data_IF_850958742516
#
_entry.id   IF_850958742516
#
_cell.length_a   1.000
_cell.length_b   1.000
_cell.length_c   1.000
_cell.angle_alpha   90.00
_cell.angle_beta   90.00
_cell.angle_gamma   90.00
#
_symmetry.space_group_name_H-M   'P 1'
#
loop_
_entity.id
_entity.type
_entity.pdbx_description
1 polymer ?
#
# COMPACT_ATOMS: atom_id res chain seq x y z
N UNK A 1 23.41 -2.92 -0.55
CA UNK A 1 21.90 -2.83 -0.25
C UNK A 1 21.04 -2.05 -1.23
N UNK A 2 19.83 -2.60 -1.16
CA UNK A 2 19.04 -1.33 -1.60
C UNK A 2 18.00 -1.04 -0.79
N UNK A 3 17.56 0.69 -1.59
CA UNK A 3 17.33 1.25 -1.04
C UNK A 3 15.64 1.20 -1.09
N UNK A 4 14.67 1.66 -0.11
CA UNK A 4 13.35 1.11 -0.10
C UNK A 4 12.24 1.77 -1.18
N UNK A 5 12.84 2.73 -2.13
CA UNK A 5 12.42 3.23 -3.00
C UNK A 5 12.57 2.55 -4.59
N UNK A 6 13.38 2.11 -4.46
CA UNK A 6 14.34 1.07 -5.45
C UNK A 6 13.89 -0.46 -4.73
N UNK A 7 12.89 -0.76 -4.18
CA UNK A 7 12.59 -2.10 -3.87
C UNK A 7 10.95 -2.20 -4.58
N UNK A 8 10.75 -3.24 -5.24
CA UNK A 8 9.58 -3.64 -6.09
C UNK A 8 8.64 -4.44 -4.74
N UNK A 9 7.62 -4.75 -4.99
CA UNK A 9 6.42 -5.43 -4.45
C UNK A 9 7.23 -7.25 -4.18
N UNK A 10 7.69 -7.51 -5.25
CA UNK A 10 8.84 -9.03 -5.33
C UNK A 10 9.75 -8.85 -4.35
N UNK A 11 10.45 -7.46 -3.92
CA UNK A 11 11.90 -7.79 -3.05
C UNK A 11 10.88 -7.22 -1.70
N UNK A 12 10.14 -6.48 -1.60
CA UNK A 12 8.98 -6.89 -0.32
C UNK A 12 8.61 -8.03 0.11
N UNK A 13 8.71 -9.03 -0.80
CA UNK A 13 8.33 -10.42 -0.70
C UNK A 13 6.58 -10.69 -1.10
N UNK A 14 6.22 -10.15 -1.62
CA UNK A 14 4.91 -10.42 -2.24
C UNK A 14 5.35 -11.35 -3.72
N UNK A 15 4.64 -12.72 -3.71
CA UNK A 15 4.88 -13.38 -4.70
C UNK A 15 4.50 -12.92 -6.53
N UNK A 16 5.46 -12.74 -7.43
CA UNK A 16 5.15 -12.46 -8.55
C UNK A 16 4.24 -12.84 -8.90
N UNK A 17 3.03 -11.93 -9.55
CA UNK A 17 1.54 -12.41 -9.76
C UNK A 17 0.78 -12.07 -8.82
N UNK A 18 0.75 -11.70 -8.06
CA UNK A 18 0.08 -11.24 -7.07
C UNK A 18 -0.38 -9.59 -6.72
N UNK A 19 0.42 -9.25 -7.89
CA UNK A 19 0.78 -7.39 -7.90
C UNK A 19 -0.80 -6.91 -8.14
N UNK A 20 -1.32 -7.10 -9.03
CA UNK A 20 -2.55 -7.29 -9.68
C UNK A 20 -3.37 -7.35 -8.68
N UNK A 21 -3.17 -8.89 -8.04
CA UNK A 21 -4.89 -9.14 -7.00
C UNK A 21 -4.66 -8.05 -5.94
N UNK A 22 -3.70 -7.86 -5.78
CA UNK A 22 -3.49 -7.43 -4.56
C UNK A 22 -4.25 -6.08 -4.21
N UNK A 23 -3.78 -5.00 -5.42
CA UNK A 23 -3.84 -3.93 -5.47
C UNK A 23 -5.72 -3.87 -5.72
N UNK A 24 -6.67 -4.98 -6.70
CA UNK A 24 -7.86 -4.80 -6.47
C UNK A 24 -8.33 -5.00 -5.35
N UNK A 25 -8.02 -5.99 -4.50
CA UNK A 25 -8.19 -6.45 -3.33
C UNK A 25 -8.44 -5.15 -2.55
N UNK A 26 -7.55 -4.01 -2.08
CA UNK A 26 -7.48 -3.45 -1.69
C UNK A 26 -8.91 -2.44 -2.24
N UNK A 27 -9.44 -2.19 -2.80
CA UNK A 27 -10.41 -1.34 -3.42
C UNK A 27 -11.46 -1.96 -3.79
N UNK A 28 -11.55 -3.05 -2.36
CA UNK A 28 -12.88 -3.88 -2.52
C UNK A 28 -12.93 -4.57 -1.07
N UNK A 29 -12.68 -3.53 -0.11
CA UNK A 29 -12.50 -3.97 1.58
C UNK A 29 -13.52 -3.97 2.19
N UNK A 30 -13.68 -4.91 3.38
CA UNK A 30 -14.62 -4.85 4.70
C UNK A 30 -14.00 -3.46 5.28
N UNK A 31 -14.98 -3.68 6.38
CA UNK A 31 -14.47 -3.15 7.64
C UNK A 31 -13.24 -3.07 8.37
N UNK A 32 -13.46 -4.23 8.81
CA UNK A 32 -12.15 -4.72 9.30
C UNK A 32 -11.27 -4.95 8.50
N UNK A 33 -11.28 -4.88 7.31
CA UNK A 33 -9.48 -5.47 6.48
C UNK A 33 -9.47 -4.29 6.25
N UNK A 34 -9.93 -2.85 6.15
CA UNK A 34 -9.91 -1.84 6.07
C UNK A 34 -8.80 -1.05 7.47
N UNK A 35 -9.67 -1.13 8.32
CA UNK A 35 -8.76 -0.78 9.75
C UNK A 35 -7.45 -1.68 9.64
N UNK A 36 -7.51 -2.56 9.02
CA UNK A 36 -5.98 -3.36 9.39
C UNK A 36 -4.93 -2.48 8.39
N UNK A 37 -5.38 -2.38 7.29
CA UNK A 37 -4.98 -1.68 5.77
C UNK A 37 -4.03 -0.02 6.48
N UNK A 38 -4.72 0.49 6.80
CA UNK A 38 -4.96 1.86 7.61
C UNK A 38 -3.41 1.53 8.92
N UNK A 39 -3.99 0.50 9.49
CA UNK A 39 -2.59 0.22 10.62
C UNK A 39 -1.52 -0.27 10.02
N UNK A 40 -1.39 -1.05 8.80
CA UNK A 40 -0.26 -1.14 7.99
C UNK A 40 0.39 0.33 7.56
N UNK A 41 -0.58 1.19 7.28
CA UNK A 41 0.50 2.43 6.67
C UNK A 41 0.75 3.27 7.99
N UNK A 42 -0.18 3.24 9.02
CA UNK A 42 0.74 3.77 9.91
C UNK A 42 1.71 3.63 10.44
N UNK A 43 2.38 1.85 10.62
CA UNK A 43 3.54 1.36 11.21
C UNK A 43 4.30 1.95 9.91
N UNK A 44 4.22 1.50 8.42
CA UNK A 44 5.08 1.59 7.37
C UNK A 44 4.95 2.69 6.47
N UNK A 45 4.28 3.58 6.94
CA UNK A 45 4.38 5.42 6.33
C UNK A 45 4.01 6.10 7.20
N UNK A 46 4.63 6.62 8.41
CA UNK A 46 4.20 7.49 9.26
C UNK A 46 4.59 8.36 8.86
N UNK A 47 3.37 9.09 8.91
CA UNK A 47 3.32 10.46 8.03
C UNK A 47 2.63 11.03 6.95
N UNK A 48 2.50 9.27 6.26
CA UNK A 48 1.67 9.25 5.03
C UNK A 48 0.44 8.50 5.28
N UNK A 49 0.15 8.17 6.35
CA UNK A 49 -0.74 7.02 6.34
C UNK A 49 -2.00 7.34 5.66
N UNK A 50 -2.64 8.36 5.87
CA UNK A 50 -3.63 9.38 5.59
C UNK A 50 -3.93 8.91 3.70
N UNK A 51 -3.04 9.69 2.96
CA UNK A 51 -2.86 9.46 1.73
C UNK A 51 -2.26 7.98 1.14
N UNK A 52 -1.13 7.31 1.88
CA UNK A 52 -1.33 6.35 1.29
C UNK A 52 -2.37 5.24 1.59
N UNK A 53 -3.24 5.06 2.80
CA UNK A 53 -4.33 4.38 2.71
C UNK A 53 -5.63 5.09 1.72
N UNK A 54 -5.43 6.21 1.15
CA UNK A 54 -6.40 6.68 0.21
C UNK A 54 -6.00 6.26 -1.08
N UNK A 55 -4.93 6.77 -1.48
CA UNK A 55 -4.38 6.16 -2.66
C UNK A 55 -4.89 4.63 -2.98
N UNK A 56 -4.28 3.63 -1.61
CA UNK A 56 -5.11 2.01 -2.16
C UNK A 56 -6.15 1.90 -2.02
N UNK A 57 -7.13 2.53 -1.43
CA UNK A 57 -8.92 1.86 -0.94
C UNK A 57 -9.71 2.30 -2.21
N UNK A 58 -8.72 3.67 -2.96
CA UNK A 58 -9.27 4.17 -4.30
C UNK A 58 -8.64 3.85 -5.59
N UNK A 59 -8.01 2.98 -5.34
CA UNK A 59 -6.96 2.75 -6.98
C UNK A 59 -5.95 4.00 -7.29
N UNK A 60 -6.24 5.23 -7.05
CA UNK A 60 -5.62 6.84 -7.07
C UNK A 60 -4.54 6.90 -7.17
N UNK A 61 -3.30 7.35 -8.08
CA UNK A 61 -1.83 7.72 -7.55
C UNK A 61 -1.93 9.20 -7.19
N UNK A 62 -0.15 9.38 -6.61
CA UNK A 62 0.25 10.63 -6.36
C UNK A 62 -0.48 12.00 -6.84
N UNK A 63 -0.38 12.04 -8.50
CA UNK A 63 -0.70 13.00 -8.57
C UNK A 63 -2.08 13.56 -8.95
N UNK A 64 -3.39 12.27 -8.87
CA UNK A 64 -4.59 12.00 -8.54
C UNK A 64 -4.96 13.07 -7.29
N UNK A 65 -4.15 12.10 -6.18
CA UNK A 65 -4.59 12.70 -4.63
C UNK A 65 -3.96 14.24 -4.45
N UNK A 66 -3.00 15.10 -5.42
CA UNK A 66 -2.83 16.42 -5.13
C UNK A 66 -3.28 17.09 -5.76
N UNK A 67 -3.72 16.60 -6.71
CA UNK A 67 -5.02 17.47 -7.73
C UNK A 67 -6.37 17.39 -6.78
N UNK A 68 -7.10 16.63 -5.93
CA UNK A 68 -7.44 16.68 -4.98
C UNK A 68 -7.21 17.28 -4.19
N UNK A 69 -6.28 18.03 -3.91
CA UNK A 69 -6.02 18.71 -2.78
C UNK A 69 -5.39 18.39 -1.64
N UNK A 70 -4.79 17.20 -2.00
CA UNK A 70 -3.88 16.23 -0.68
C UNK A 70 -2.68 16.58 -0.47
N UNK A 71 -2.32 17.33 0.22
CA UNK A 71 -1.09 17.72 0.39
C UNK A 71 0.47 16.60 1.03
N UNK A 72 0.80 16.69 -0.16
CA UNK A 72 1.87 15.42 0.03
C UNK A 72 3.51 15.99 -0.48
N UNK A 73 4.20 15.87 1.32
CA UNK A 73 5.17 16.63 0.63
C UNK A 73 6.61 16.18 0.63
N UNK A 74 6.45 14.61 -0.13
CA UNK A 74 7.48 14.33 -0.26
C UNK A 74 7.31 13.62 -2.13
N UNK A 75 8.31 13.07 -2.56
CA UNK A 75 8.58 12.97 -4.28
C UNK A 75 7.19 12.02 -4.38
N UNK A 76 7.12 11.83 -6.01
CA UNK A 76 6.48 10.81 -5.99
C UNK A 76 6.85 9.71 -6.37
N UNK A 77 8.01 9.19 -6.42
CA UNK A 77 9.00 7.93 -5.99
C UNK A 77 8.35 7.47 -4.40
N UNK A 78 9.14 8.29 -3.67
CA UNK A 78 9.39 8.19 -2.19
C UNK A 78 7.65 7.86 -1.85
N UNK A 79 6.54 8.61 -2.59
CA UNK A 79 5.47 8.11 -2.26
C UNK A 79 5.18 6.96 -2.17
N UNK A 80 5.19 6.39 -4.01
CA UNK A 80 5.18 4.72 -3.79
C UNK A 80 5.79 3.86 -3.18
N UNK A 81 7.63 4.32 -2.83
CA UNK A 81 8.14 3.29 -2.27
C UNK A 81 7.30 2.88 -0.56
N UNK A 82 6.91 3.86 -0.18
CA UNK A 82 5.99 3.76 1.34
C UNK A 82 4.86 2.73 0.88
N UNK A 83 3.81 3.05 -0.02
CA UNK A 83 2.80 2.71 -0.81
C UNK A 83 3.23 0.68 -1.03
N UNK A 84 4.37 0.70 -1.31
CA UNK A 84 4.54 -0.27 -1.89
C UNK A 84 4.87 -1.41 -0.51
N UNK A 85 5.37 -0.96 0.28
CA UNK A 85 6.07 -1.02 1.64
C UNK A 85 4.91 -1.72 2.51
N UNK A 86 3.62 -0.80 2.59
CA UNK A 86 2.22 -0.75 3.36
C UNK A 86 2.10 -1.90 2.27
N UNK A 87 1.64 -2.13 1.08
CA UNK A 87 1.18 -2.86 0.02
C UNK A 87 1.56 -4.62 0.77
N UNK A 88 2.73 -4.62 1.11
CA UNK A 88 3.75 -5.85 1.36
C UNK A 88 3.24 -6.14 2.89
N UNK A 89 3.25 -5.32 4.10
CA UNK A 89 2.90 -5.54 5.03
C UNK A 89 0.95 -6.18 5.30
N UNK A 90 0.35 -5.59 4.34
CA UNK A 90 -1.13 -5.63 4.71
C UNK A 90 -1.05 -7.32 3.92
N UNK A 91 -0.27 -7.55 2.70
CA UNK A 91 0.05 -8.76 2.05
C UNK A 91 0.38 -10.07 2.91
N UNK A 92 1.48 -9.73 3.96
CA UNK A 92 1.63 -10.95 4.78
C UNK A 92 0.40 -11.02 5.90
N UNK A 93 -0.55 -9.98 6.39
CA UNK A 93 -1.14 -10.01 7.05
C UNK A 93 -2.45 -11.20 6.76
N UNK A 94 -2.61 -10.30 5.16
CA UNK A 94 -4.10 -11.45 4.73
C UNK A 94 -3.63 -12.49 4.42
N UNK A 95 -2.23 -13.33 4.05
CA UNK A 95 -1.78 -14.64 3.91
C UNK A 95 -1.51 -15.41 5.61
N UNK A 96 -1.05 -14.46 6.89
CA UNK A 96 -1.18 -15.07 8.21
C UNK A 96 -2.49 -15.50 8.35
N UNK A 97 -3.47 -15.09 8.38
CA UNK A 97 -5.24 -14.92 8.77
C UNK A 97 -5.95 -16.03 7.74
N UNK A 98 -5.43 -16.24 6.32
CA UNK A 98 -6.04 -16.87 6.00
C UNK A 98 -6.75 -16.34 5.14
N UNK A 99 -6.72 -15.52 4.82
CA UNK A 99 -7.36 -14.36 3.84
C UNK A 99 -7.33 -14.12 2.28
N UNK A 100 -6.13 -14.41 2.05
CA UNK A 100 -5.31 -14.73 0.97
C UNK A 100 -4.74 -16.10 0.18
N UNK A 101 -6.04 -15.75 -0.95
CA UNK A 101 -6.01 -17.40 -1.33
C UNK A 101 -5.16 -17.77 -2.84
N UNK A 102 -3.80 -18.54 -2.35
CA UNK A 102 -3.38 -18.72 -3.60
C UNK A 102 -4.04 -19.26 -4.86
#
# INVERSE_FOLDING_TARGET
MMRTREMSLVDHGVFPGDEEKLKKYCRNLGGEERLRLFQCAISSAPGLEISVYESLVTGEGYRMLIKRGRQILIKEDDFYAYRRKTLAEFYDWLRLTGRWKD
#
